data_IF_935759180001
#
_entry.id   IF_935759180001
#
_cell.length_a   1.000
_cell.length_b   1.000
_cell.length_c   1.000
_cell.angle_alpha   90.00
_cell.angle_beta   90.00
_cell.angle_gamma   90.00
#
_symmetry.space_group_name_H-M   'P 1'
#
loop_
_entity.id
_entity.type
_entity.pdbx_description
1 polymer ?
#
# COMPACT_ATOMS: atom_id res chain seq x y z
N UNK A 1 30.76 -9.08 0.69
CA UNK A 1 29.63 -8.07 0.99
C UNK A 1 28.79 -6.89 -0.01
N UNK A 2 27.82 -8.15 -1.07
CA UNK A 2 27.22 -7.30 -1.90
C UNK A 2 26.45 -5.67 -1.60
N UNK A 3 26.78 -4.31 -2.03
CA UNK A 3 26.18 -3.35 -1.32
C UNK A 3 24.97 -3.52 -2.28
N UNK A 4 24.09 -3.90 -2.24
CA UNK A 4 22.50 -3.38 -2.54
C UNK A 4 22.04 -1.80 -2.17
N UNK A 5 22.30 -1.41 -3.28
CA UNK A 5 22.04 0.24 -2.97
C UNK A 5 20.75 0.13 -2.14
N UNK A 6 20.26 1.36 -1.81
CA UNK A 6 19.08 1.53 -1.05
C UNK A 6 18.02 1.42 -1.51
N UNK A 7 17.15 0.21 -1.31
CA UNK A 7 16.22 0.22 -1.29
C UNK A 7 14.89 0.64 -1.79
N UNK A 8 14.03 1.16 -3.07
CA UNK A 8 13.14 2.28 -2.92
C UNK A 8 12.59 2.49 -1.97
N UNK A 9 12.63 3.41 -1.38
CA UNK A 9 11.58 4.18 -0.69
C UNK A 9 10.45 4.43 -0.74
N UNK A 10 9.19 4.08 -0.34
CA UNK A 10 7.68 4.62 -1.06
C UNK A 10 7.04 5.28 -0.01
N UNK A 11 6.64 6.53 -0.32
CA UNK A 11 6.47 7.90 0.14
C UNK A 11 4.60 7.93 0.53
N UNK A 12 4.24 6.77 -0.59
CA UNK A 12 2.51 7.07 -0.64
C UNK A 12 2.28 5.89 -1.53
N UNK A 13 0.64 5.70 -1.77
CA UNK A 13 0.30 4.84 -2.24
C UNK A 13 -0.80 5.34 -2.90
N UNK A 14 -1.42 4.98 -3.93
CA UNK A 14 -2.37 5.28 -5.30
C UNK A 14 -3.08 4.37 -5.47
N UNK A 15 -4.47 4.48 -5.46
CA UNK A 15 -5.58 3.57 -6.55
C UNK A 15 -6.00 4.23 -7.58
N UNK A 16 -6.12 3.49 -8.73
CA UNK A 16 -6.11 3.75 -10.03
C UNK A 16 -7.29 2.21 -10.38
N UNK A 17 -8.59 3.81 -11.16
CA UNK A 17 -9.56 2.96 -11.80
C UNK A 17 -8.86 3.03 -13.46
N UNK A 18 -8.86 1.87 -13.99
CA UNK A 18 -8.42 2.14 -15.26
C UNK A 18 -9.72 2.27 -16.25
N UNK A 19 -10.86 1.93 -15.86
CA UNK A 19 -12.02 1.88 -16.34
C UNK A 19 -12.75 3.34 -16.46
N UNK A 20 -12.50 4.33 -15.41
CA UNK A 20 -12.96 5.47 -15.13
C UNK A 20 -12.23 6.55 -16.20
N UNK A 21 -13.18 7.67 -16.54
CA UNK A 21 -12.91 8.15 -17.69
C UNK A 21 -11.58 9.14 -17.13
N UNK A 22 -10.47 9.22 -17.78
CA UNK A 22 -9.24 10.20 -17.74
C UNK A 22 -9.88 11.99 -17.69
N UNK A 23 -10.32 12.52 -16.19
CA UNK A 23 -10.37 13.65 -16.21
C UNK A 23 -9.32 14.34 -17.12
N UNK A 24 -9.98 15.93 -17.60
CA UNK A 24 -8.74 16.90 -18.12
C UNK A 24 -7.78 17.49 -16.19
N UNK A 25 -6.89 17.40 -16.98
CA UNK A 25 -5.66 17.80 -15.38
C UNK A 25 -6.08 18.62 -14.53
N UNK A 26 -5.93 18.00 -13.68
CA UNK A 26 -5.64 19.12 -11.60
C UNK A 26 -4.44 18.79 -11.55
N UNK A 27 -3.53 20.15 -11.55
CA UNK A 27 -2.06 20.30 -11.19
C UNK A 27 -2.12 19.97 -9.71
N UNK A 28 -1.73 18.34 -9.35
CA UNK A 28 -0.90 18.91 -7.96
C UNK A 28 0.22 18.74 -7.83
N UNK A 29 1.26 19.52 -6.52
CA UNK A 29 2.46 19.91 -6.55
C UNK A 29 3.45 20.05 -7.76
N UNK A 30 2.63 20.51 -8.77
CA UNK A 30 3.90 21.80 -9.63
C UNK A 30 4.92 20.88 -10.46
N UNK A 31 5.07 19.55 -10.46
CA UNK A 31 5.52 18.57 -11.15
C UNK A 31 4.69 17.16 -12.30
N UNK A 32 4.77 17.66 -13.60
CA UNK A 32 3.79 17.14 -14.49
C UNK A 32 4.67 16.98 -15.96
N UNK A 33 4.58 15.79 -16.60
CA UNK A 33 4.93 15.58 -17.27
C UNK A 33 3.85 15.85 -18.59
N UNK A 34 4.06 16.84 -19.48
CA UNK A 34 3.24 16.93 -20.33
C UNK A 34 2.66 16.05 -21.27
N UNK A 35 3.04 14.65 -21.66
CA UNK A 35 2.52 13.48 -22.26
C UNK A 35 1.99 11.96 -21.24
N UNK A 36 1.68 12.85 -20.15
CA UNK A 36 1.02 11.67 -19.31
C UNK A 36 -0.61 12.65 -18.82
N UNK A 37 -1.23 11.82 -19.40
CA UNK A 37 -2.78 12.19 -18.88
C UNK A 37 -2.88 11.43 -17.51
N UNK A 38 -3.93 12.57 -16.31
CA UNK A 38 -3.44 12.28 -14.90
C UNK A 38 -3.79 10.67 -14.84
N UNK A 39 -3.39 9.83 -13.58
CA UNK A 39 -4.06 8.69 -13.69
C UNK A 39 -5.16 8.98 -13.16
N UNK A 40 -6.19 7.81 -13.61
CA UNK A 40 -7.59 7.44 -13.20
C UNK A 40 -7.54 7.49 -11.61
N UNK A 41 -6.67 8.18 -10.94
CA UNK A 41 -6.57 7.86 -9.69
C UNK A 41 -7.83 8.31 -8.63
N UNK A 42 -8.21 7.16 -7.91
CA UNK A 42 -9.75 7.44 -7.25
C UNK A 42 -9.58 7.35 -5.79
N UNK A 43 -8.79 7.13 -5.29
CA UNK A 43 -7.77 7.04 -3.96
C UNK A 43 -6.06 7.49 -3.75
N UNK A 44 -5.53 7.89 -2.98
CA UNK A 44 -4.12 8.42 -2.78
C UNK A 44 -4.15 8.84 -1.19
N UNK A 45 -2.44 8.43 -0.66
CA UNK A 45 -2.49 8.51 0.67
C UNK A 45 -1.37 8.68 0.43
N UNK A 46 -0.80 10.02 1.19
CA UNK A 46 1.10 10.32 1.03
C UNK A 46 1.18 10.48 2.65
N UNK A 47 2.70 9.88 3.20
CA UNK A 47 2.99 9.57 4.63
C UNK A 47 3.79 10.82 4.80
N UNK A 48 4.09 11.10 6.13
CA UNK A 48 4.61 12.29 6.64
C UNK A 48 6.30 12.36 6.27
N UNK A 49 6.84 12.84 6.18
CA UNK A 49 8.43 13.16 5.70
C UNK A 49 8.95 12.22 6.55
N UNK A 50 9.92 11.23 6.09
CA UNK A 50 10.80 10.20 7.11
C UNK A 50 10.51 8.72 7.09
N UNK A 51 8.58 9.06 6.93
CA UNK A 51 7.84 7.85 7.12
C UNK A 51 7.59 7.73 5.10
N UNK A 52 8.15 5.91 5.35
CA UNK A 52 8.12 5.06 3.93
C UNK A 52 7.48 3.75 4.38
N UNK A 53 6.38 3.48 3.48
CA UNK A 53 5.58 2.42 3.37
C UNK A 53 6.15 0.82 2.25
N UNK A 54 5.94 -0.50 2.47
CA UNK A 54 6.18 -1.54 2.24
C UNK A 54 4.94 -1.76 1.06
N UNK A 55 4.80 -2.61 0.22
CA UNK A 55 3.97 -3.41 -0.86
C UNK A 55 2.76 -3.38 -0.06
N UNK A 56 1.91 -2.55 -0.61
CA UNK A 56 0.28 -2.50 -0.27
C UNK A 56 0.00 -3.97 -0.31
N UNK A 57 -1.51 -4.51 0.65
CA UNK A 57 -1.98 -6.05 -0.03
C UNK A 57 -3.55 -5.33 0.44
N UNK A 58 -4.08 -6.05 -0.33
CA UNK A 58 -5.70 -5.84 -0.55
C UNK A 58 -5.96 -6.72 0.59
N UNK A 59 -7.01 -6.83 1.50
CA UNK A 59 -8.49 -8.04 1.80
C UNK A 59 -9.44 -7.30 1.46
N UNK A 60 -10.04 -8.46 0.54
CA UNK A 60 -11.40 -8.83 0.76
C UNK A 60 -12.34 -8.52 2.03
N UNK A 61 -13.72 -7.94 2.06
CA UNK A 61 -14.46 -7.52 3.15
C UNK A 61 -15.94 -7.61 2.47
N UNK A 62 -15.80 -8.40 1.33
CA UNK A 62 -17.38 -7.85 0.47
C UNK A 62 -17.38 -8.20 -1.00
N UNK A 63 -18.26 -7.29 -1.59
CA UNK A 63 -18.69 -8.20 -3.16
C UNK A 63 -18.04 -7.41 -4.24
N UNK A 64 -17.97 -5.47 -3.67
CA UNK A 64 -17.51 -4.67 -5.13
C UNK A 64 -15.94 -4.59 -4.89
N UNK A 65 -15.23 -4.45 -6.22
CA UNK A 65 -13.95 -4.56 -5.91
C UNK A 65 -13.08 -4.16 -5.18
N UNK A 66 -13.28 -3.11 -4.40
CA UNK A 66 -12.33 -2.00 -3.38
C UNK A 66 -13.12 -2.60 -1.90
N UNK A 67 -14.39 -3.48 -1.62
CA UNK A 67 -14.68 -4.13 -0.40
C UNK A 67 -14.00 -4.82 0.73
N UNK A 68 -13.05 -3.52 1.06
CA UNK A 68 -12.35 -4.64 2.24
C UNK A 68 -11.42 -3.44 2.48
N UNK A 69 -10.37 -3.47 2.87
CA UNK A 69 -8.65 -3.10 3.46
C UNK A 69 -7.91 -2.77 2.79
N UNK A 70 -6.92 -1.87 2.50
CA UNK A 70 -5.90 -2.20 2.46
C UNK A 70 -4.67 -1.73 3.50
N UNK A 71 -3.69 -3.05 3.19
CA UNK A 71 -2.71 -3.45 4.27
C UNK A 71 -1.35 -2.67 4.11
N UNK A 72 -0.70 -1.79 4.63
CA UNK A 72 1.03 -1.49 4.14
C UNK A 72 1.58 -1.60 5.81
N UNK A 73 2.84 -2.33 5.35
CA UNK A 73 3.79 -1.75 6.64
C UNK A 73 4.76 -0.29 6.51
N UNK A 74 4.75 0.50 7.58
CA UNK A 74 5.29 1.71 7.62
C UNK A 74 5.84 1.79 8.47
N UNK A 75 7.10 2.66 8.03
CA UNK A 75 8.28 2.77 8.89
C UNK A 75 8.90 4.34 8.90
N UNK A 76 8.57 4.89 9.83
CA UNK A 76 8.93 6.12 10.07
C UNK A 76 10.64 5.99 11.17
N UNK A 77 11.67 6.90 9.99
CA UNK A 77 13.00 6.61 9.91
C UNK A 77 13.12 7.52 11.37
N UNK A 78 12.53 8.65 11.84
CA UNK A 78 13.33 9.42 12.76
C UNK A 78 12.55 8.78 14.07
N UNK A 79 11.50 8.14 14.71
CA UNK A 79 11.66 7.12 15.69
C UNK A 79 12.07 6.06 15.56
N UNK A 80 11.94 5.25 14.51
CA UNK A 80 13.14 4.25 14.06
C UNK A 80 11.40 2.74 14.54
N UNK A 81 10.49 3.30 14.42
CA UNK A 81 8.97 2.62 14.76
C UNK A 81 8.88 2.16 13.56
N UNK A 82 8.00 0.57 13.63
CA UNK A 82 7.60 0.04 12.39
C UNK A 82 5.91 -0.09 12.70
N UNK A 83 4.76 -0.18 11.96
CA UNK A 83 3.81 -0.28 12.42
C UNK A 83 3.09 -1.13 10.67
N UNK A 84 2.15 -1.84 10.95
CA UNK A 84 1.20 -2.43 10.07
C UNK A 84 0.15 -1.52 9.80
N UNK A 85 -0.54 -1.10 9.03
CA UNK A 85 -1.89 -0.10 8.75
C UNK A 85 -2.17 -0.65 8.31
N UNK A 86 -3.71 -0.47 8.08
CA UNK A 86 -5.08 -1.21 7.99
C UNK A 86 -6.11 -0.18 7.59
N UNK A 87 -6.07 0.36 6.31
CA UNK A 87 -6.42 1.65 5.70
C UNK A 87 -7.81 1.20 4.89
N UNK A 88 -9.08 1.91 5.10
CA UNK A 88 -10.05 1.66 4.05
C UNK A 88 -10.24 1.68 2.79
N UNK A 89 -10.30 0.69 1.89
CA UNK A 89 -10.08 0.84 0.76
C UNK A 89 -11.24 1.45 -0.48
N UNK A 90 -12.58 1.46 0.13
CA UNK A 90 -13.54 3.02 -0.32
C UNK A 90 -13.06 4.16 -0.06
N UNK A 91 -12.03 4.51 1.45
CA UNK A 91 -11.78 6.04 1.44
C UNK A 91 -11.03 6.52 0.41
N UNK A 92 -11.11 7.54 -0.46
CA UNK A 92 -10.49 8.28 -1.26
C UNK A 92 -8.82 9.07 -0.92
N UNK A 93 -9.01 8.98 0.41
CA UNK A 93 -7.60 9.45 0.94
C UNK A 93 -6.90 7.84 2.07
N UNK A 94 -7.62 6.89 1.64
CA UNK A 94 -7.01 5.61 2.08
C UNK A 94 -6.92 5.95 3.68
N UNK A 95 -8.30 6.01 4.94
CA UNK A 95 -8.37 6.78 6.10
C UNK A 95 -7.38 5.31 6.74
N UNK A 96 -7.04 5.39 7.96
CA UNK A 96 -6.95 4.47 8.81
C UNK A 96 -7.19 4.20 9.70
N UNK A 97 -7.88 2.76 9.78
CA UNK A 97 -9.11 2.44 11.02
C UNK A 97 -8.39 1.40 11.88
N UNK A 98 -7.21 1.16 11.59
CA UNK A 98 -6.55 0.56 12.72
C UNK A 98 -5.09 1.02 12.21
N UNK A 99 -3.83 1.29 13.50
CA UNK A 99 -2.20 0.53 13.77
C UNK A 99 -2.39 -0.18 14.34
N UNK A 100 -1.37 -1.24 14.39
CA UNK A 100 -0.63 -1.79 15.02
C UNK A 100 0.79 -1.79 15.17
N UNK A 101 1.45 -1.59 15.99
CA UNK A 101 2.80 -1.23 16.51
C UNK A 101 3.77 -2.74 16.32
N UNK A 102 4.77 -2.89 15.62
CA UNK A 102 5.68 -4.08 15.61
C UNK A 102 6.93 -3.87 16.33
N UNK A 103 7.02 -4.99 17.30
CA UNK A 103 7.89 -4.81 18.01
C UNK A 103 9.78 -5.32 17.45
N UNK A 104 9.46 -4.70 16.10
CA UNK A 104 10.89 -4.81 15.01
C UNK A 104 10.44 -4.06 13.98
N UNK A 105 11.94 -3.75 13.29
CA UNK A 105 11.61 -2.61 11.68
C UNK A 105 11.17 -3.88 10.82
N UNK A 106 10.35 -3.68 9.97
CA UNK A 106 10.29 -4.28 8.71
C UNK A 106 11.14 -3.80 7.59
N UNK A 107 11.78 -4.78 6.93
CA UNK A 107 13.25 -4.49 5.93
C UNK A 107 12.02 -3.85 4.40
N UNK A 108 12.38 -2.63 4.10
CA UNK A 108 11.81 -1.98 2.45
C UNK A 108 12.22 -3.35 1.69
N UNK A 109 11.12 -3.36 0.56
CA UNK A 109 11.32 -4.37 -0.55
C UNK A 109 10.81 -6.10 -0.44
N UNK A 110 10.06 -5.62 1.18
CA UNK A 110 9.49 -7.08 1.94
C UNK A 110 8.43 -7.55 1.00
N UNK A 111 7.90 -8.56 0.27
CA UNK A 111 6.90 -8.96 -0.24
C UNK A 111 5.89 -9.58 0.65
N UNK A 112 5.00 -10.24 0.15
CA UNK A 112 3.62 -10.99 0.88
C UNK A 112 2.58 -11.15 0.91
N UNK A 113 1.70 -11.90 1.18
CA UNK A 113 0.56 -12.11 0.84
C UNK A 113 -0.43 -12.41 1.98
N UNK A 114 -1.81 -11.61 1.83
CA UNK A 114 -2.46 -11.88 2.66
C UNK A 114 -3.22 -13.85 2.88
N UNK A 115 -3.61 -14.67 3.85
CA UNK A 115 -3.58 -15.66 3.86
C UNK A 115 -4.36 -15.81 5.05
N UNK A 116 -5.91 -16.14 4.86
CA UNK A 116 -6.97 -16.13 5.82
C UNK A 116 -7.13 -17.81 6.39
N UNK A 117 -7.21 -18.15 7.56
CA UNK A 117 -7.38 -19.17 8.71
C UNK A 117 -7.92 -20.31 7.64
N UNK A 118 -9.01 -19.83 6.95
CA UNK A 118 -9.54 -21.05 5.90
C UNK A 118 -8.52 -21.56 5.15
N UNK A 119 -7.77 -20.73 4.35
CA UNK A 119 -6.67 -20.67 3.29
C UNK A 119 -5.76 -21.39 3.86
N UNK A 120 -5.04 -21.31 5.07
CA UNK A 120 -3.72 -22.19 6.24
C UNK A 120 -4.47 -23.17 6.60
N UNK A 121 -5.44 -23.23 6.62
CA UNK A 121 -6.00 -24.93 7.03
C UNK A 121 -6.27 -25.65 5.76
N UNK A 122 -6.65 -25.33 4.55
CA UNK A 122 -6.23 -26.34 3.79
C UNK A 122 -5.27 -26.21 2.79
N UNK A 123 -4.05 -25.56 3.29
CA UNK A 123 -2.99 -25.67 2.62
C UNK A 123 -2.29 -27.18 2.82
N UNK A 124 -2.81 -27.94 2.23
CA UNK A 124 -2.10 -29.69 1.99
C UNK A 124 -1.20 -29.36 1.18
N UNK A 125 0.08 -30.12 1.72
CA UNK A 125 0.69 -30.58 1.28
C UNK A 125 0.43 -31.37 -0.39
N UNK A 126 0.28 -30.97 -1.16
CA UNK A 126 0.39 -32.04 -2.66
C UNK A 126 1.20 -33.57 -2.25
N UNK A 127 1.11 -34.53 -1.56
CA UNK A 127 1.93 -36.02 -1.75
C UNK A 127 2.29 -36.33 -2.97
N UNK A 128 2.70 -36.24 -3.98
CA UNK A 128 3.16 -36.29 -5.15
C UNK A 128 3.39 -37.93 -5.31
#
# INVERSE_FOLDING_TARGET
>A
MCYYGPWPKISGLAKVDLDAPRLPKVVIDGTSDPDLNEPCLVASRRFERGQFCGKPFFVVNGKEEDDGCVLSYIHDEESGVSELLVMDAKSPTLETVASIELPARVPYGFHGIFINADQIANQNHATL
#
